data_IF_089479470359
#
_entry.id   IF_089479470359
#
_cell.length_a   1.000
_cell.length_b   1.000
_cell.length_c   1.000
_cell.angle_alpha   90.00
_cell.angle_beta   90.00
_cell.angle_gamma   90.00
#
_symmetry.space_group_name_H-M   'P 1'
#
loop_
_entity.id
_entity.type
_entity.pdbx_description
1 polymer ?
#
# COMPACT_ATOMS: atom_id res chain seq x y z
N UNK A 1 3.30 -2.79 36.93
CA UNK A 1 2.23 -2.34 36.26
C UNK A 1 2.42 -3.03 34.55
N UNK A 2 1.53 -4.00 34.56
CA UNK A 2 1.62 -4.58 33.84
C UNK A 2 0.45 -4.95 32.78
N UNK A 3 0.37 -3.95 31.45
CA UNK A 3 -0.27 -4.53 30.55
C UNK A 3 0.59 -4.62 29.07
N UNK A 4 1.02 -5.95 28.71
CA UNK A 4 1.37 -5.88 27.47
C UNK A 4 0.39 -5.99 26.73
N UNK A 5 0.06 -4.93 25.79
CA UNK A 5 -0.72 -4.72 24.50
C UNK A 5 -0.36 -5.51 23.32
N UNK A 6 -0.10 -6.32 23.40
CA UNK A 6 0.46 -7.02 22.05
C UNK A 6 -1.10 -7.39 21.56
N UNK A 7 -1.20 -5.99 21.03
CA UNK A 7 -2.48 -6.45 19.71
C UNK A 7 -1.40 -6.92 18.74
N UNK A 8 -1.67 -8.31 18.37
CA UNK A 8 -1.24 -8.13 17.11
C UNK A 8 -2.02 -7.61 16.01
N UNK A 9 -1.25 -6.43 15.25
CA UNK A 9 -2.26 -6.45 14.35
C UNK A 9 -2.85 -7.29 13.13
N UNK A 10 -4.17 -7.46 13.56
CA UNK A 10 -4.66 -8.50 12.68
C UNK A 10 -4.24 -8.48 11.12
N UNK A 11 -3.58 -9.21 10.69
CA UNK A 11 -2.54 -8.85 9.62
C UNK A 11 -3.91 -8.47 8.47
N UNK A 12 -4.60 -7.98 8.43
CA UNK A 12 -5.62 -7.51 7.29
C UNK A 12 -5.17 -8.15 5.87
N UNK A 13 -5.74 -8.40 5.17
CA UNK A 13 -5.77 -8.41 3.69
C UNK A 13 -5.33 -7.04 3.20
N UNK A 14 -5.30 -6.16 4.44
CA UNK A 14 -5.53 -4.55 3.94
C UNK A 14 -3.76 -4.70 4.01
N UNK A 15 -3.40 -5.06 5.35
CA UNK A 15 -2.07 -4.83 5.65
C UNK A 15 -0.58 -5.72 4.13
N UNK A 16 -1.32 -6.57 4.12
CA UNK A 16 -0.28 -7.31 3.22
C UNK A 16 -0.62 -6.14 1.87
N UNK A 17 -2.07 -5.86 1.25
CA UNK A 17 -2.01 -4.79 0.22
C UNK A 17 -1.09 -3.26 0.38
N UNK A 18 -0.98 -2.86 1.78
CA UNK A 18 -0.18 -2.13 1.88
C UNK A 18 1.17 -2.27 1.71
N UNK A 19 1.99 -3.22 2.22
CA UNK A 19 2.98 -3.72 2.41
C UNK A 19 3.59 -3.91 0.47
N UNK A 20 2.26 -4.35 0.02
CA UNK A 20 2.89 -4.77 -1.30
C UNK A 20 2.81 -3.21 -2.46
N UNK A 21 1.89 -2.42 -2.21
CA UNK A 21 1.78 -1.42 -2.64
C UNK A 21 2.85 -0.29 -2.41
N UNK A 22 3.40 -0.31 -0.89
CA UNK A 22 4.64 0.21 -0.47
C UNK A 22 6.13 -0.31 -0.99
N UNK A 23 5.89 -1.58 -1.47
CA UNK A 23 7.50 -2.01 -1.52
C UNK A 23 8.32 -2.00 -2.65
N UNK A 24 9.45 -1.35 -2.55
CA UNK A 24 10.39 -0.66 -3.58
C UNK A 24 10.31 -1.26 -4.48
N UNK A 25 9.64 -1.06 -5.47
CA UNK A 25 9.69 -1.99 -6.78
C UNK A 25 9.81 -0.52 -7.99
N UNK A 26 10.87 -1.27 -9.06
CA UNK A 26 11.13 -0.23 -9.71
C UNK A 26 10.64 1.33 -10.13
N UNK A 27 9.04 1.07 -9.95
CA UNK A 27 7.94 1.95 -10.04
C UNK A 27 7.28 1.95 -9.04
N UNK A 28 7.43 3.24 -7.83
CA UNK A 28 7.11 3.16 -6.76
C UNK A 28 5.17 3.48 -7.22
N UNK A 29 4.63 2.53 -7.08
CA UNK A 29 3.05 2.48 -7.13
C UNK A 29 2.34 3.96 -6.66
N UNK A 30 2.76 3.28 -4.62
CA UNK A 30 1.84 4.25 -3.46
C UNK A 30 0.36 3.87 -3.71
N UNK A 31 -0.47 4.90 -2.87
CA UNK A 31 -1.36 5.39 -2.91
C UNK A 31 -1.85 6.43 -4.25
N UNK A 32 -0.88 7.60 -4.48
CA UNK A 32 -0.99 7.84 -5.50
C UNK A 32 -1.18 7.32 -7.03
N UNK A 33 -0.49 6.73 -7.42
CA UNK A 33 0.00 5.44 -8.21
C UNK A 33 -1.22 4.87 -8.74
N UNK A 34 -2.25 4.40 -7.73
CA UNK A 34 -3.70 4.05 -8.14
C UNK A 34 -4.40 5.13 -9.52
N UNK A 35 -4.26 6.36 -8.89
CA UNK A 35 -5.00 7.29 -9.59
C UNK A 35 -3.79 8.08 -11.06
N UNK A 36 -2.70 7.84 -10.47
CA UNK A 36 -1.48 8.45 -11.55
C UNK A 36 -1.46 7.56 -12.84
N UNK A 37 -1.46 6.37 -12.49
CA UNK A 37 -1.37 5.69 -13.99
C UNK A 37 -2.59 5.28 -14.65
N UNK A 38 -3.75 4.96 -14.31
CA UNK A 38 -4.91 5.38 -15.64
C UNK A 38 -4.50 6.97 -16.34
N UNK A 39 -4.55 7.81 -15.34
CA UNK A 39 -4.61 9.36 -15.97
C UNK A 39 -3.15 9.54 -16.78
N UNK A 40 -2.17 8.91 -16.39
CA UNK A 40 -1.14 8.76 -17.21
C UNK A 40 -1.63 8.16 -18.47
N UNK A 41 -2.02 6.72 -18.38
CA UNK A 41 -2.28 6.23 -19.45
C UNK A 41 -3.31 6.53 -20.75
N UNK A 42 -4.31 7.11 -20.03
CA UNK A 42 -5.27 8.19 -20.66
C UNK A 42 -5.03 9.06 -21.59
N UNK A 43 -3.83 9.74 -20.97
CA UNK A 43 -2.90 11.15 -21.50
C UNK A 43 -2.52 10.72 -22.35
N UNK A 44 -1.93 9.75 -22.70
CA UNK A 44 -0.69 9.26 -23.34
C UNK A 44 -1.12 8.43 -24.62
N UNK A 45 -2.18 8.03 -24.24
CA UNK A 45 -2.88 7.05 -26.03
C UNK A 45 -3.78 8.55 -26.67
#
# INVERSE_FOLDING_TARGET
MTIAVGRAPSRGWFDVLDDWLKRDRFVFVGWSGVLLFPCAFLALG
#
